data_IF_414101510266
#
_entry.id   IF_414101510266
#
_cell.length_a   1.000
_cell.length_b   1.000
_cell.length_c   1.000
_cell.angle_alpha   90.00
_cell.angle_beta   90.00
_cell.angle_gamma   90.00
#
_symmetry.space_group_name_H-M   'P 1'
#
loop_
_entity.id
_entity.type
_entity.pdbx_description
1 polymer ?
#
# COMPACT_ATOMS: atom_id res chain seq x y z
N UNK A 1 37.79 -2.30 12.89
CA UNK A 1 37.89 -3.81 12.98
C UNK A 1 37.27 -4.16 13.43
N UNK A 2 37.23 -5.29 12.74
CA UNK A 2 35.74 -6.76 12.66
C UNK A 2 36.08 -7.07 13.81
N UNK A 3 35.20 -7.25 15.00
CA UNK A 3 35.35 -8.64 15.76
C UNK A 3 35.12 -9.62 15.02
N UNK A 4 36.30 -10.52 15.39
CA UNK A 4 36.17 -11.69 15.16
C UNK A 4 35.32 -12.44 15.70
N UNK A 5 34.35 -12.59 16.34
CA UNK A 5 33.64 -14.04 17.79
C UNK A 5 34.50 -14.84 17.48
N UNK A 6 34.51 -14.85 18.67
CA UNK A 6 35.56 -16.52 18.68
C UNK A 6 34.40 -17.71 19.57
N UNK A 7 34.66 -18.74 18.49
CA UNK A 7 33.40 -19.70 19.15
C UNK A 7 34.04 -20.02 20.36
N UNK A 8 32.66 -20.15 21.56
CA UNK A 8 32.58 -20.61 22.45
C UNK A 8 32.45 -22.55 22.30
N UNK A 9 32.39 -23.02 23.65
CA UNK A 9 32.42 -24.51 23.66
C UNK A 9 31.42 -25.24 23.25
N UNK A 10 30.23 -24.11 23.69
CA UNK A 10 28.90 -24.80 23.00
C UNK A 10 28.61 -24.66 21.94
N UNK A 11 28.95 -23.72 21.01
CA UNK A 11 29.21 -23.63 19.49
C UNK A 11 29.41 -24.68 18.63
N UNK A 12 31.34 -24.63 19.05
CA UNK A 12 31.18 -25.74 18.67
C UNK A 12 31.33 -27.48 18.98
N UNK A 13 30.45 -27.64 19.82
CA UNK A 13 29.70 -28.89 19.96
C UNK A 13 28.77 -29.00 19.16
N UNK A 14 27.52 -27.86 18.97
CA UNK A 14 26.52 -27.93 18.45
C UNK A 14 26.51 -28.71 16.93
N UNK A 15 28.40 -27.47 16.69
CA UNK A 15 28.52 -27.21 15.34
C UNK A 15 28.92 -28.95 14.80
N UNK A 16 29.78 -29.58 15.76
CA UNK A 16 30.26 -31.10 15.27
C UNK A 16 29.11 -31.69 15.17
N UNK A 17 27.90 -31.32 16.42
CA UNK A 17 26.78 -32.70 16.09
C UNK A 17 25.97 -32.32 14.96
N UNK A 18 26.55 -31.31 14.18
CA UNK A 18 25.34 -31.02 13.46
C UNK A 18 23.99 -30.26 13.57
N UNK A 19 24.18 -30.21 14.79
CA UNK A 19 22.90 -29.31 15.22
C UNK A 19 22.36 -27.65 15.15
N UNK A 20 23.89 -27.30 14.62
CA UNK A 20 23.82 -25.91 14.04
C UNK A 20 24.79 -26.24 12.45
N UNK A 21 24.24 -25.39 11.43
CA UNK A 21 25.02 -24.98 10.78
C UNK A 21 26.64 -23.99 11.15
N UNK A 22 27.94 -24.80 10.08
CA UNK A 22 29.38 -24.41 10.39
C UNK A 22 29.23 -22.57 10.22
N UNK A 23 28.88 -22.12 11.77
CA UNK A 23 28.83 -20.44 11.52
C UNK A 23 30.20 -20.32 11.57
N UNK A 24 31.45 -20.45 11.69
CA UNK A 24 32.76 -20.28 11.94
C UNK A 24 33.69 -20.89 10.72
N UNK A 25 33.10 -21.20 9.28
CA UNK A 25 34.01 -21.15 7.85
C UNK A 25 34.57 -19.94 7.77
N UNK A 26 35.62 -19.37 7.26
CA UNK A 26 35.72 -17.97 6.90
C UNK A 26 35.05 -17.41 6.07
N UNK A 27 34.69 -16.33 6.72
CA UNK A 27 33.25 -15.62 5.57
C UNK A 27 33.95 -15.06 4.59
N UNK A 28 33.84 -14.96 3.40
CA UNK A 28 34.45 -14.19 2.58
C UNK A 28 34.17 -12.45 2.85
N UNK A 29 35.40 -11.63 2.40
CA UNK A 29 35.54 -10.74 2.33
C UNK A 29 34.41 -9.34 3.46
N UNK A 30 34.65 -8.77 4.33
CA UNK A 30 33.59 -7.93 5.15
C UNK A 30 32.71 -7.53 3.98
N UNK A 31 31.33 -7.44 4.08
CA UNK A 31 30.25 -7.18 3.56
C UNK A 31 30.57 -6.02 2.99
N UNK A 32 30.66 -5.57 1.74
CA UNK A 32 30.75 -4.22 1.18
C UNK A 32 29.59 -3.63 1.60
N UNK A 33 29.76 -2.25 2.19
CA UNK A 33 28.28 -1.39 1.95
C UNK A 33 27.52 -1.11 0.65
N UNK A 34 26.69 -1.48 0.68
CA UNK A 34 25.83 -1.30 -0.68
C UNK A 34 25.96 0.08 -0.70
N UNK A 35 25.84 1.24 0.41
CA UNK A 35 25.89 2.41 0.14
C UNK A 35 27.63 2.78 0.68
N UNK A 36 27.76 4.01 0.16
CA UNK A 36 29.60 4.77 0.76
C UNK A 36 29.01 5.41 2.36
N UNK A 37 29.61 5.59 3.17
CA UNK A 37 29.56 6.40 4.36
C UNK A 37 29.25 7.60 4.20
N UNK A 38 28.05 7.92 4.35
CA UNK A 38 27.60 9.55 4.54
C UNK A 38 26.41 9.51 5.32
N UNK A 39 26.02 10.94 5.38
CA UNK A 39 24.77 11.53 5.95
C UNK A 39 23.69 10.60 5.90
N UNK A 40 23.21 9.97 7.21
CA UNK A 40 22.22 8.89 7.40
C UNK A 40 20.90 9.02 6.34
N UNK A 41 21.36 8.46 5.48
CA UNK A 41 20.29 8.45 4.02
C UNK A 41 20.04 6.37 3.88
N UNK A 42 19.99 6.00 4.10
CA UNK A 42 19.98 4.74 4.20
C UNK A 42 18.81 3.82 3.02
N UNK A 43 18.51 5.08 2.11
CA UNK A 43 17.89 4.61 0.79
C UNK A 43 18.49 4.55 -0.18
N UNK A 44 17.77 3.84 -1.38
CA UNK A 44 18.22 3.38 -2.83
C UNK A 44 18.15 4.77 -3.23
N UNK A 45 19.14 5.16 -4.52
CA UNK A 45 19.35 5.68 -5.39
C UNK A 45 18.06 5.66 -6.67
N UNK A 46 17.65 6.67 -7.35
CA UNK A 46 16.34 6.94 -7.93
C UNK A 46 17.20 5.79 -9.26
N UNK A 47 18.21 5.91 -9.83
CA UNK A 47 19.06 5.27 -11.03
C UNK A 47 19.21 3.70 -10.85
N UNK A 48 18.97 3.19 -9.68
CA UNK A 48 18.70 1.93 -8.77
C UNK A 48 18.10 1.11 -8.83
N UNK A 49 16.46 1.84 -9.15
CA UNK A 49 15.21 1.52 -8.79
C UNK A 49 14.84 0.26 -9.58
N UNK A 50 14.58 0.36 -10.75
CA UNK A 50 14.54 -0.95 -11.44
C UNK A 50 15.42 -2.40 -11.22
N UNK A 51 16.27 -2.31 -10.44
CA UNK A 51 17.63 -3.59 -9.85
C UNK A 51 18.00 -3.95 -8.94
N UNK A 52 16.96 -3.00 -7.75
CA UNK A 52 17.91 -2.65 -6.21
C UNK A 52 17.75 -4.65 -5.49
N UNK A 53 18.67 -4.41 -5.11
CA UNK A 53 19.60 -5.58 -4.59
C UNK A 53 19.85 -5.55 -3.28
N UNK A 54 18.55 -6.14 -2.33
CA UNK A 54 18.90 -6.56 -0.53
C UNK A 54 19.02 -7.54 -0.56
N UNK A 55 19.64 -8.21 0.74
CA UNK A 55 19.27 -9.16 1.47
C UNK A 55 18.17 -9.98 1.79
N UNK A 56 17.77 -11.13 1.53
CA UNK A 56 16.24 -11.56 2.40
C UNK A 56 16.59 -11.15 3.72
N UNK A 57 15.88 -10.43 4.10
CA UNK A 57 15.87 -10.39 5.89
C UNK A 57 15.25 -12.20 6.57
N UNK A 58 14.16 -12.39 6.12
CA UNK A 58 13.75 -14.13 5.96
C UNK A 58 14.88 -14.97 6.27
N UNK A 59 16.13 -15.05 5.38
CA UNK A 59 17.23 -16.19 4.98
C UNK A 59 17.78 -16.33 5.96
N UNK A 60 17.98 -15.60 7.10
CA UNK A 60 19.24 -15.48 8.15
C UNK A 60 20.79 -15.50 7.91
N UNK A 61 20.99 -16.44 8.54
CA UNK A 61 22.78 -16.78 7.85
C UNK A 61 23.05 -17.21 6.57
N UNK A 62 21.87 -17.16 5.52
CA UNK A 62 22.26 -17.79 4.60
C UNK A 62 22.70 -16.95 3.37
N UNK A 63 22.12 -15.63 3.93
CA UNK A 63 22.55 -14.19 2.84
C UNK A 63 22.15 -14.37 1.46
N UNK A 64 21.12 -15.03 1.78
CA UNK A 64 20.09 -14.99 -0.08
C UNK A 64 20.14 -13.10 -0.57
N UNK A 65 20.17 -12.94 -1.57
CA UNK A 65 20.24 -11.75 -2.36
C UNK A 65 18.58 -11.75 -3.25
N UNK A 66 18.22 -10.95 -2.66
CA UNK A 66 16.64 -10.78 -3.51
C UNK A 66 17.22 -9.35 -4.25
N UNK A 67 16.48 -9.15 -5.72
CA UNK A 67 16.05 -8.10 -6.77
C UNK A 67 15.21 -7.82 -6.73
N UNK A 68 14.70 -6.51 -6.30
CA UNK A 68 13.27 -5.60 -5.79
C UNK A 68 13.74 -4.74 -7.64
N UNK A 69 12.49 -4.24 -7.95
CA UNK A 69 11.78 -3.45 -8.69
C UNK A 69 11.15 -2.53 -7.66
N UNK A 70 11.07 -1.36 -7.38
CA UNK A 70 11.17 -0.07 -6.26
C UNK A 70 10.19 0.88 -7.13
N UNK A 71 9.38 1.30 -6.76
CA UNK A 71 8.01 1.84 -7.70
C UNK A 71 7.75 3.22 -6.23
N UNK A 72 7.65 4.09 -6.83
CA UNK A 72 6.89 5.43 -6.23
C UNK A 72 5.72 5.27 -5.92
N UNK A 73 5.42 5.20 -4.54
CA UNK A 73 3.75 5.51 -4.66
C UNK A 73 3.35 6.24 -3.33
N UNK A 74 1.84 6.88 -3.13
CA UNK A 74 1.26 7.38 -2.07
C UNK A 74 0.44 6.71 -0.49
N UNK A 75 0.87 6.65 0.15
CA UNK A 75 -0.16 6.50 1.34
C UNK A 75 -1.15 6.90 1.26
N UNK A 76 -2.57 6.12 1.64
CA UNK A 76 -4.15 6.43 1.41
C UNK A 76 -4.61 6.25 2.73
N UNK A 77 -3.67 6.27 3.45
CA UNK A 77 -4.73 5.70 4.81
C UNK A 77 -4.92 6.79 5.88
N UNK A 78 -4.60 8.15 5.52
CA UNK A 78 -4.64 9.43 6.03
C UNK A 78 -4.47 10.69 5.44
N UNK A 79 -5.24 11.81 5.84
CA UNK A 79 -4.87 13.06 4.46
C UNK A 79 -3.79 13.51 4.34
N UNK A 80 -2.68 12.80 5.28
CA UNK A 80 -1.31 13.31 5.05
C UNK A 80 -0.53 13.12 3.49
N UNK A 81 -1.21 12.22 2.74
CA UNK A 81 -0.77 11.75 1.75
C UNK A 81 1.02 11.37 1.91
N UNK A 82 1.17 10.94 2.65
CA UNK A 82 3.02 10.61 2.48
C UNK A 82 3.63 9.83 1.57
N UNK A 83 4.52 9.97 1.24
CA UNK A 83 5.03 8.81 -0.15
C UNK A 83 5.87 8.13 0.21
N UNK A 84 5.51 6.89 -0.37
CA UNK A 84 5.78 5.15 -0.04
C UNK A 84 6.85 4.84 -1.37
N UNK A 85 7.51 3.77 -0.96
CA UNK A 85 8.58 3.53 -2.13
C UNK A 85 8.04 1.65 -1.55
N UNK A 86 6.90 1.60 -3.02
CA UNK A 86 6.69 -0.30 -2.79
C UNK A 86 7.53 -1.33 -3.75
N UNK A 87 8.25 -2.12 -2.60
CA UNK A 87 9.58 -2.99 -3.17
C UNK A 87 8.88 -4.05 -3.63
N UNK A 88 9.21 -4.49 -4.98
CA UNK A 88 8.20 -5.61 -5.81
C UNK A 88 9.52 -6.25 -6.02
N UNK A 89 9.55 -7.81 -5.66
CA UNK A 89 10.17 -9.04 -5.54
C UNK A 89 10.19 -9.33 -7.44
N UNK A 90 11.17 -8.80 -8.19
CA UNK A 90 11.29 -9.27 -9.56
C UNK A 90 10.98 -10.55 -10.10
N UNK A 91 11.49 -11.66 -9.46
CA UNK A 91 10.97 -13.06 -9.32
C UNK A 91 9.29 -13.26 -9.34
N UNK A 92 8.65 -13.46 -8.22
CA UNK A 92 7.56 -13.15 -8.10
C UNK A 92 6.64 -12.54 -8.50
N UNK A 93 7.15 -11.11 -8.76
CA UNK A 93 5.94 -9.59 -9.26
C UNK A 93 5.35 -9.41 -8.02
N UNK A 94 5.49 -9.84 -6.37
CA UNK A 94 4.60 -9.53 -5.46
C UNK A 94 5.45 -7.89 -5.13
N UNK A 95 4.81 -6.92 -4.17
CA UNK A 95 4.97 -6.33 -3.14
C UNK A 95 5.03 -7.19 -2.01
N UNK A 96 6.54 -6.56 -1.43
CA UNK A 96 7.04 -7.04 -0.14
C UNK A 96 7.26 -6.52 0.93
N UNK A 97 7.44 -4.90 0.67
CA UNK A 97 7.56 -4.20 1.52
C UNK A 97 6.98 -2.74 1.32
N UNK A 98 6.63 -1.85 1.81
CA UNK A 98 6.69 -0.30 1.91
C UNK A 98 8.06 0.41 2.78
N UNK A 99 8.50 1.21 2.18
CA UNK A 99 9.37 2.31 3.33
C UNK A 99 8.84 3.29 2.74
N UNK A 100 9.56 4.42 3.51
CA UNK A 100 9.37 6.24 2.99
C UNK A 100 9.91 6.81 1.53
N UNK A 101 9.57 7.34 1.29
CA UNK A 101 9.73 7.74 -0.55
C UNK A 101 10.64 9.17 0.21
N UNK A 102 11.83 9.03 -0.10
CA UNK A 102 12.72 10.28 0.90
C UNK A 102 13.04 11.39 -0.22
N UNK A 103 12.22 10.89 -1.39
CA UNK A 103 12.24 12.41 -2.69
C UNK A 103 10.53 12.76 -2.78
N UNK A 104 9.48 11.88 -1.79
CA UNK A 104 8.56 13.14 -1.76
C UNK A 104 8.23 14.37 -1.01
N UNK A 105 7.70 15.39 -1.87
CA UNK A 105 7.81 16.99 -1.45
C UNK A 105 7.54 17.19 -0.34
N UNK A 106 6.32 16.55 0.54
CA UNK A 106 6.18 16.99 1.70
C UNK A 106 6.69 16.00 2.94
N UNK A 107 6.43 14.06 3.14
CA UNK A 107 6.98 13.82 3.98
C UNK A 107 8.34 13.22 3.80
N UNK A 108 9.05 13.44 2.96
CA UNK A 108 10.62 13.58 2.58
C UNK A 108 11.10 12.13 3.56
N UNK A 109 10.51 10.99 3.05
CA UNK A 109 10.80 9.94 3.99
C UNK A 109 10.31 9.41 5.38
N UNK A 110 9.67 10.15 5.67
CA UNK A 110 9.51 10.00 7.01
C UNK A 110 7.89 9.69 7.19
N UNK A 111 7.29 8.65 7.51
CA UNK A 111 5.96 7.70 7.67
C UNK A 111 5.80 7.32 9.23
N UNK A 112 4.80 7.34 9.34
CA UNK A 112 4.44 6.81 10.82
C UNK A 112 4.01 5.19 10.61
N UNK A 113 3.57 4.17 11.83
CA UNK A 113 3.86 3.19 11.95
C UNK A 113 3.00 2.34 10.44
N UNK A 114 1.57 3.43 10.09
CA UNK A 114 0.55 3.03 9.08
C UNK A 114 0.91 2.78 7.62
N UNK A 115 2.46 3.30 7.71
CA UNK A 115 2.51 3.76 6.22
C UNK A 115 3.11 2.29 5.77
N UNK A 116 4.34 1.34 6.70
CA UNK A 116 5.01 0.12 6.22
C UNK A 116 3.76 -0.88 6.39
N UNK A 117 3.03 -0.66 7.57
CA UNK A 117 1.95 -1.39 7.76
C UNK A 117 0.54 -2.06 6.40
N UNK A 118 0.66 -0.95 5.37
CA UNK A 118 -0.07 -1.30 4.13
C UNK A 118 0.02 -2.44 3.89
N UNK A 119 0.97 -2.83 3.99
CA UNK A 119 1.06 -4.48 3.30
C UNK A 119 0.14 -5.31 3.90
N UNK A 120 -0.40 -5.42 4.68
CA UNK A 120 -1.63 -5.92 5.63
C UNK A 120 -2.90 -5.54 4.61
N UNK A 121 -3.02 -4.79 4.48
CA UNK A 121 -4.11 -4.19 3.56
C UNK A 121 -4.26 -4.62 2.21
N UNK A 122 -3.04 -4.75 1.39
CA UNK A 122 -2.91 -5.62 -0.06
C UNK A 122 -3.23 -6.91 0.30
N UNK A 123 -3.02 -7.36 1.44
CA UNK A 123 -2.77 -9.07 1.77
C UNK A 123 -3.50 -9.42 2.61
N UNK A 124 -4.75 -8.64 2.91
CA UNK A 124 -5.84 -8.88 3.83
C UNK A 124 -6.24 -10.45 2.97
N UNK A 125 -6.77 -11.36 4.30
CA UNK A 125 -7.31 -12.90 3.55
C UNK A 125 -8.72 -12.15 3.68
N UNK A 126 -9.51 -11.06 4.39
CA UNK A 126 -11.05 -11.05 3.62
C UNK A 126 -11.32 -10.13 2.79
N UNK A 127 -10.13 -10.00 1.97
CA UNK A 127 -10.37 -8.96 0.95
C UNK A 127 -10.85 -9.43 -0.20
N UNK A 128 -12.29 -8.53 -0.19
CA UNK A 128 -13.22 -8.77 -1.70
C UNK A 128 -12.44 -8.45 -2.98
N UNK A 129 -12.04 -9.91 -3.48
CA UNK A 129 -11.08 -9.40 -4.46
C UNK A 129 -12.60 -9.74 -5.64
N UNK A 130 -13.74 -10.01 -5.80
CA UNK A 130 -14.65 -10.42 -6.76
C UNK A 130 -15.86 -9.98 -6.85
N UNK A 131 -16.93 -8.76 -7.69
CA UNK A 131 -18.23 -8.58 -7.38
C UNK A 131 -18.82 -9.39 -6.55
N UNK A 132 -20.07 -9.26 -5.74
CA UNK A 132 -20.86 -9.80 -5.06
C UNK A 132 -21.75 -9.16 -4.83
N UNK A 133 -23.00 -10.12 -5.48
CA UNK A 133 -24.65 -9.48 -5.35
C UNK A 133 -25.08 -10.27 -4.37
N UNK A 134 -26.04 -9.54 -3.53
CA UNK A 134 -26.91 -9.91 -2.71
C UNK A 134 -28.06 -10.74 -2.71
N UNK A 135 -28.39 -11.87 -2.49
CA UNK A 135 -29.28 -12.67 -2.82
C UNK A 135 -30.36 -13.30 -1.61
N UNK A 136 -30.53 -12.71 -0.48
CA UNK A 136 -30.91 -12.74 0.56
C UNK A 136 -31.47 -11.55 1.18
N UNK A 137 -32.28 -11.28 1.76
CA UNK A 137 -32.91 -10.41 2.48
C UNK A 137 -31.57 -9.48 3.01
N UNK A 138 -32.14 -7.76 3.18
CA UNK A 138 -30.82 -6.84 3.72
C UNK A 138 -30.71 -7.17 5.17
N UNK A 139 -28.94 -7.16 5.34
CA UNK A 139 -28.82 -7.63 6.41
C UNK A 139 -28.36 -9.36 6.96
N UNK A 140 -29.06 -10.16 5.70
CA UNK A 140 -28.38 -11.68 5.79
C UNK A 140 -27.47 -12.03 5.53
N UNK A 141 -26.52 -11.33 5.00
CA UNK A 141 -25.27 -11.50 4.95
C UNK A 141 -24.92 -13.01 3.10
N UNK A 142 -26.19 -12.87 3.00
CA UNK A 142 -26.20 -13.94 1.99
C UNK A 142 -25.80 -12.91 0.20
N UNK A 143 -24.63 -13.46 -0.05
CA UNK A 143 -23.85 -13.23 -0.97
C UNK A 143 -23.71 -14.30 -2.47
N UNK A 144 -23.52 -14.26 -3.45
CA UNK A 144 -23.40 -14.60 -4.88
C UNK A 144 -22.30 -14.22 -5.20
N UNK A 145 -21.23 -14.79 -6.40
CA UNK A 145 -20.28 -13.89 -6.84
C UNK A 145 -21.06 -13.70 -8.11
N UNK A 146 -20.19 -12.52 -9.28
CA UNK A 146 -21.24 -11.78 -10.71
C UNK A 146 -19.81 -11.66 -10.99
N UNK A 147 -20.17 -11.38 -12.32
CA UNK A 147 -19.00 -10.85 -13.51
C UNK A 147 -19.65 -8.84 -13.27
N UNK A 148 -18.31 -8.49 -13.56
CA UNK A 148 -18.09 -6.89 -14.10
C UNK A 148 -19.14 -6.78 -15.02
N UNK A 149 -19.21 -7.77 -15.84
CA UNK A 149 -20.43 -7.22 -16.95
C UNK A 149 -21.55 -7.18 -16.35
N UNK A 150 -22.52 -8.05 -15.70
CA UNK A 150 -23.32 -8.45 -14.66
C UNK A 150 -23.38 -7.02 -13.81
N UNK A 151 -22.58 -6.58 -13.19
CA UNK A 151 -22.59 -5.66 -12.10
C UNK A 151 -23.09 -4.07 -12.84
N UNK A 152 -22.21 -4.12 -14.02
CA UNK A 152 -22.49 -2.83 -14.88
C UNK A 152 -23.15 -2.74 -15.24
N UNK A 153 -24.16 -3.80 -16.18
CA UNK A 153 -25.14 -3.76 -16.95
C UNK A 153 -26.70 -3.31 -16.25
N UNK A 154 -26.48 -4.10 -14.51
CA UNK A 154 -27.45 -4.57 -13.58
C UNK A 154 -27.42 -2.65 -13.23
N UNK A 155 -26.80 -2.11 -12.75
CA UNK A 155 -26.12 -0.64 -12.11
C UNK A 155 -26.62 0.07 -12.86
N UNK A 156 -25.73 -0.01 -13.93
CA UNK A 156 -25.76 1.19 -15.24
C UNK A 156 -27.56 1.06 -15.85
N UNK A 157 -28.24 -0.06 -15.79
CA UNK A 157 -29.55 -0.22 -16.08
C UNK A 157 -30.61 0.52 -15.64
N UNK A 158 -30.55 0.47 -13.91
CA UNK A 158 -31.22 1.03 -12.92
C UNK A 158 -30.82 2.68 -12.92
N UNK A 159 -29.81 3.11 -13.13
CA UNK A 159 -29.58 4.41 -13.02
C UNK A 159 -30.12 5.52 -14.76
N UNK A 160 -29.61 4.49 -15.75
CA UNK A 160 -30.48 5.29 -16.46
C UNK A 160 -31.71 5.09 -16.81
N UNK A 161 -32.71 4.01 -15.99
CA UNK A 161 -34.16 4.54 -16.37
C UNK A 161 -34.56 5.45 -15.01
N UNK A 162 -34.01 5.81 -13.98
CA UNK A 162 -34.27 6.50 -13.04
C UNK A 162 -33.92 8.01 -14.06
N UNK A 163 -33.43 8.02 -14.72
CA UNK A 163 -32.86 9.66 -15.51
C UNK A 163 -33.97 9.46 -16.82
N UNK A 164 -34.15 8.56 -17.10
CA UNK A 164 -35.34 8.61 -18.30
C UNK A 164 -36.75 8.71 -17.69
N UNK A 165 -37.11 8.31 -16.03
CA UNK A 165 -38.57 8.50 -15.94
C UNK A 165 -38.10 10.03 -15.26
N UNK A 166 -37.11 10.64 -15.35
CA UNK A 166 -36.85 12.02 -14.44
C UNK A 166 -36.98 11.98 -12.94
N UNK A 167 -36.33 10.88 -12.03
CA UNK A 167 -36.05 10.60 -10.98
C UNK A 167 -34.63 10.79 -10.49
N UNK A 168 -34.18 11.85 -10.84
CA UNK A 168 -32.70 12.39 -10.52
C UNK A 168 -32.19 12.55 -9.33
N UNK A 169 -33.34 12.67 -8.26
CA UNK A 169 -33.12 12.61 -7.44
C UNK A 169 -33.44 11.38 -6.01
N UNK A 170 -33.27 10.43 -7.06
CA UNK A 170 -33.11 9.11 -6.43
C UNK A 170 -31.90 8.25 -6.99
N UNK A 171 -31.01 9.41 -7.40
CA UNK A 171 -29.60 8.79 -7.82
C UNK A 171 -28.41 9.28 -6.44
N UNK A 172 -27.59 8.72 -5.60
CA UNK A 172 -27.21 9.42 -5.02
C UNK A 172 -25.43 8.69 -4.63
N UNK A 173 -24.25 9.59 -4.79
CA UNK A 173 -23.12 8.79 -4.78
C UNK A 173 -22.25 9.21 -3.29
N UNK A 174 -22.19 8.57 -2.46
CA UNK A 174 -21.48 8.61 -1.31
C UNK A 174 -20.18 8.16 -0.82
N UNK A 175 -19.06 9.50 -0.73
CA UNK A 175 -17.31 8.85 -1.37
C UNK A 175 -17.00 9.31 0.40
N UNK A 176 -16.47 8.28 0.56
CA UNK A 176 -15.49 8.17 2.04
C UNK A 176 -14.25 8.68 1.42
N UNK A 177 -13.08 8.40 1.51
CA UNK A 177 -11.83 8.61 0.86
C UNK A 177 -11.93 8.72 -0.59
N UNK A 178 -11.90 10.00 -1.38
CA UNK A 178 -11.76 10.24 -2.76
C UNK A 178 -10.25 9.76 -3.45
N UNK A 179 -10.32 8.56 -4.28
CA UNK A 179 -9.36 8.30 -5.03
C UNK A 179 -9.32 8.87 -6.62
N UNK A 180 -10.39 9.60 -6.87
CA UNK A 180 -10.77 10.12 -7.94
C UNK A 180 -10.43 11.69 -7.83
N UNK A 181 -10.00 12.38 -8.89
CA UNK A 181 -10.10 13.51 -8.78
C UNK A 181 -10.85 14.35 -9.83
N UNK A 182 -12.10 14.39 -8.98
CA UNK A 182 -13.38 14.98 -9.30
C UNK A 182 -13.99 14.65 -10.57
N UNK A 183 -13.58 13.31 -11.38
CA UNK A 183 -14.56 12.35 -11.94
C UNK A 183 -16.14 12.32 -12.10
N UNK A 184 -16.05 11.89 -10.78
CA UNK A 184 -17.27 11.08 -10.71
C UNK A 184 -18.79 12.20 -10.43
N UNK A 185 -17.60 13.59 -9.77
CA UNK A 185 -19.02 14.82 -9.93
C UNK A 185 -19.13 15.34 -11.06
N UNK A 186 -18.32 15.44 -12.08
CA UNK A 186 -18.69 15.42 -13.24
C UNK A 186 -19.50 14.72 -13.88
N UNK A 187 -19.62 13.64 -14.02
CA UNK A 187 -20.12 12.63 -14.68
C UNK A 187 -21.34 13.06 -13.73
N UNK A 188 -21.84 12.91 -12.63
CA UNK A 188 -23.39 13.43 -11.81
C UNK A 188 -23.89 14.77 -12.54
N UNK A 189 -23.35 15.90 -12.62
CA UNK A 189 -23.61 17.12 -13.36
C UNK A 189 -24.28 16.85 -14.15
N UNK A 190 -23.04 15.99 -15.21
CA UNK A 190 -23.81 15.94 -16.75
C UNK A 190 -25.09 14.84 -17.12
N UNK A 191 -25.16 14.80 -16.24
CA UNK A 191 -26.51 13.72 -16.13
C UNK A 191 -27.15 14.52 -15.55
N UNK A 192 -27.51 16.09 -14.80
CA UNK A 192 -28.65 16.66 -13.85
C UNK A 192 -28.83 16.34 -12.77
N UNK A 193 -27.56 15.13 -12.26
CA UNK A 193 -28.10 14.45 -10.89
C UNK A 193 -27.45 15.30 -9.47
N UNK A 194 -28.25 15.89 -9.00
CA UNK A 194 -27.59 16.78 -7.67
C UNK A 194 -27.86 15.73 -6.46
N UNK A 195 -26.91 14.47 -6.76
CA UNK A 195 -26.86 13.51 -5.38
C UNK A 195 -24.99 13.26 -5.14
N UNK A 196 -24.69 14.30 -4.62
CA UNK A 196 -23.18 14.07 -4.37
C UNK A 196 -23.56 13.86 -2.66
N UNK A 197 -22.87 13.28 -1.97
CA UNK A 197 -22.39 13.11 -1.11
C UNK A 197 -21.01 12.71 -0.40
N UNK A 198 -20.44 13.56 0.49
CA UNK A 198 -19.15 12.99 0.90
C UNK A 198 -18.76 12.79 2.51
N UNK A 199 -17.73 12.53 3.46
CA UNK A 199 -17.85 12.52 4.61
C UNK A 199 -16.93 13.55 5.11
N UNK A 200 -17.15 14.81 4.07
CA UNK A 200 -16.21 15.80 4.36
C UNK A 200 -16.83 16.53 5.30
N UNK A 201 -18.03 16.16 6.05
CA UNK A 201 -18.69 17.13 6.85
C UNK A 201 -18.47 16.45 8.21
N UNK A 202 -17.93 15.30 8.38
CA UNK A 202 -17.73 14.44 9.36
C UNK A 202 -16.24 14.36 9.64
N UNK A 203 -15.24 15.15 8.51
CA UNK A 203 -13.79 15.02 9.03
C UNK A 203 -13.19 16.36 9.25
N UNK A 204 -13.15 17.59 8.05
CA UNK A 204 -12.68 18.84 8.49
C UNK A 204 -13.24 19.84 8.13
N UNK A 205 -14.60 19.67 7.69
CA UNK A 205 -15.12 21.01 7.03
C UNK A 205 -15.86 21.90 8.36
N UNK A 206 -15.98 21.53 9.29
CA UNK A 206 -15.96 22.60 10.71
C UNK A 206 -14.62 23.48 10.60
N UNK A 207 -13.24 22.56 10.75
CA UNK A 207 -11.78 23.05 10.67
C UNK A 207 -11.71 23.82 9.78
N UNK A 208 -12.69 23.97 8.68
CA UNK A 208 -11.69 24.61 6.90
C UNK A 208 -12.86 25.74 7.43
N UNK A 209 -14.34 26.38 7.93
CA UNK A 209 -15.49 26.66 8.06
C UNK A 209 -14.45 28.34 8.19
N UNK A 210 -13.70 28.31 9.30
CA UNK A 210 -13.24 29.61 9.75
C UNK A 210 -12.03 30.39 8.50
N UNK A 211 -11.29 28.97 7.73
CA UNK A 211 -10.65 29.77 6.94
C UNK A 211 -11.11 30.45 5.87
N UNK A 212 -12.35 29.73 5.39
CA UNK A 212 -12.73 29.58 4.25
C UNK A 212 -13.38 31.71 4.41
N UNK A 213 -14.56 32.05 5.73
CA UNK A 213 -14.83 33.22 5.77
C UNK A 213 -13.41 34.24 6.00
N UNK A 214 -12.48 33.47 6.65
CA UNK A 214 -11.40 34.87 7.01
C UNK A 214 -10.42 35.06 5.94
N UNK A 215 -10.54 33.99 4.70
CA UNK A 215 -9.56 34.54 3.71
C UNK A 215 -10.47 34.84 2.12
N UNK A 216 -12.19 34.91 2.42
CA UNK A 216 -12.46 35.61 0.90
C UNK A 216 -12.35 34.20 -0.06
#
# INVERSE_FOLDING_TARGET
>A
MATVHKPSLIEKIAEKLRLIPNLHQPQESPIPRLTEPGKLSSYPPPEKWDGWVEYEAKSGFRREKKEYMIVPTNCFNCEAGCGLLSYIDKETMEVRKFEGNPYHPGSRGRNCAKGPATINQIKDPDRILRPLKRVGKRGEGKWKEVSWDEVLDDIAGRLRKAIQEKRNNEIAYHVGRPGHEGYVDRVLQAWGVDGHNSHTNICSAGARFGYAIWQG
#
